data_IF_717929640369
#
_entry.id   IF_717929640369
#
_cell.length_a   1.000
_cell.length_b   1.000
_cell.length_c   1.000
_cell.angle_alpha   90.00
_cell.angle_beta   90.00
_cell.angle_gamma   90.00
#
_symmetry.space_group_name_H-M   'P 1'
#
loop_
_entity.id
_entity.type
_entity.pdbx_description
1 polymer ?
#
# COMPACT_ATOMS: atom_id res chain seq x y z
N UNK A 1 46.50 10.72 3.51
CA UNK A 1 45.00 11.45 3.95
C UNK A 1 43.86 10.52 4.13
N UNK A 2 43.05 9.05 5.05
CA UNK A 2 42.36 8.70 5.06
C UNK A 2 40.62 9.32 5.17
N UNK A 3 40.25 9.13 3.75
CA UNK A 3 38.54 9.78 4.32
C UNK A 3 38.17 8.52 4.74
N UNK A 4 37.79 8.59 5.97
CA UNK A 4 36.72 8.02 6.74
C UNK A 4 35.58 7.99 5.83
N UNK A 5 34.98 7.38 5.56
CA UNK A 5 33.73 7.24 4.27
C UNK A 5 32.84 6.82 5.25
N UNK A 6 31.88 7.49 6.32
CA UNK A 6 30.79 6.90 7.43
C UNK A 6 29.73 6.42 6.29
N UNK A 7 30.39 4.75 6.45
CA UNK A 7 28.78 4.04 6.60
C UNK A 7 28.01 4.13 7.47
N UNK A 8 27.32 5.13 7.41
CA UNK A 8 25.80 5.36 7.41
C UNK A 8 25.10 4.40 6.74
N UNK A 9 25.18 3.46 7.47
CA UNK A 9 23.59 2.47 7.39
C UNK A 9 22.80 2.87 8.44
N UNK A 10 22.57 3.89 8.91
CA UNK A 10 21.34 4.73 8.83
C UNK A 10 20.20 3.73 8.61
N UNK A 11 20.06 2.53 9.12
CA UNK A 11 18.67 2.10 9.17
C UNK A 11 17.83 2.96 9.59
N UNK A 12 17.02 3.88 8.95
CA UNK A 12 16.01 4.96 9.08
C UNK A 12 14.61 4.20 10.33
N UNK A 13 14.88 3.03 10.46
CA UNK A 13 14.02 2.40 11.49
C UNK A 13 13.96 2.69 12.72
N UNK A 14 15.50 2.58 13.33
CA UNK A 14 16.17 2.67 14.42
C UNK A 14 15.62 4.30 14.88
N UNK A 15 15.48 5.09 14.26
CA UNK A 15 15.24 6.57 14.24
C UNK A 15 13.44 6.81 14.24
N UNK A 16 12.69 6.05 13.88
CA UNK A 16 11.27 6.07 14.01
C UNK A 16 10.70 5.20 14.25
N UNK A 17 9.32 4.97 15.16
CA UNK A 17 8.99 4.03 15.90
C UNK A 17 8.71 2.70 14.76
N UNK A 18 8.77 1.98 15.13
CA UNK A 18 8.55 0.60 13.78
C UNK A 18 6.82 1.22 13.52
N UNK A 19 6.27 0.67 12.25
CA UNK A 19 5.32 0.88 12.00
C UNK A 19 4.10 0.25 12.81
N UNK A 20 2.78 0.62 14.01
CA UNK A 20 2.01 -0.02 14.53
C UNK A 20 0.83 -0.54 13.85
N UNK A 21 1.01 -0.64 12.36
CA UNK A 21 0.20 -1.39 11.91
C UNK A 21 1.20 -2.09 10.64
N UNK A 22 0.80 -3.71 10.02
CA UNK A 22 1.25 -4.03 8.97
C UNK A 22 -0.40 -3.64 8.07
N UNK A 23 0.17 -2.96 6.43
CA UNK A 23 -1.26 -3.18 5.99
C UNK A 23 -0.92 -4.27 4.68
N UNK A 24 -2.29 -4.64 4.17
CA UNK A 24 -2.76 -5.55 3.25
C UNK A 24 -3.87 -4.96 1.86
N UNK A 25 -3.16 -5.04 0.80
CA UNK A 25 -4.11 -4.19 -0.61
C UNK A 25 -5.15 -4.96 -0.95
N UNK A 26 -6.22 -5.25 -0.65
CA UNK A 26 -7.10 -6.33 -1.46
C UNK A 26 -7.77 -5.22 -2.92
N UNK A 27 -7.49 -5.39 -4.47
CA UNK A 27 -7.37 -5.08 -5.39
C UNK A 27 -8.38 -5.95 -5.84
N UNK A 28 -9.64 -5.85 -6.70
CA UNK A 28 -10.49 -6.51 -7.52
C UNK A 28 -10.86 -5.36 -8.68
N UNK A 29 -10.80 -5.69 -9.92
CA UNK A 29 -10.76 -4.69 -11.02
C UNK A 29 -10.87 -5.82 -12.26
N UNK A 30 -11.06 -5.30 -13.75
CA UNK A 30 -11.32 -5.44 -14.96
C UNK A 30 -10.34 -5.32 -15.70
N UNK A 31 -9.79 -6.17 -16.77
CA UNK A 31 -8.39 -6.55 -17.63
C UNK A 31 -8.82 -7.10 -18.83
N UNK A 32 -9.13 -6.51 -20.04
CA UNK A 32 -9.71 -6.86 -21.08
C UNK A 32 -11.05 -7.48 -21.24
N UNK A 33 -11.98 -7.07 -20.33
CA UNK A 33 -13.40 -7.46 -19.83
C UNK A 33 -13.14 -8.51 -19.04
N UNK A 34 -11.98 -9.08 -18.35
CA UNK A 34 -12.11 -9.91 -17.06
C UNK A 34 -11.87 -9.83 -16.07
N UNK A 35 -12.55 -10.39 -15.03
CA UNK A 35 -12.65 -9.57 -13.61
C UNK A 35 -11.01 -10.63 -13.20
N UNK A 36 -10.26 -10.00 -12.06
CA UNK A 36 -8.77 -10.48 -11.80
C UNK A 36 -9.33 -9.67 -10.23
N UNK A 37 -8.48 -10.21 -9.58
CA UNK A 37 -7.97 -10.09 -8.40
C UNK A 37 -6.51 -10.01 -7.63
N UNK A 38 -5.57 -9.07 -7.29
CA UNK A 38 -4.45 -8.90 -6.67
C UNK A 38 -4.08 -8.64 -5.33
N UNK A 39 -3.19 -8.76 -5.13
CA UNK A 39 -2.42 -8.13 -3.86
C UNK A 39 -1.58 -7.28 -3.84
N UNK A 40 -1.54 -5.91 -3.99
CA UNK A 40 -0.72 -5.38 -4.68
C UNK A 40 0.65 -5.30 -3.82
N UNK A 41 0.68 -5.19 -2.50
CA UNK A 41 1.56 -5.01 -1.63
C UNK A 41 2.53 -6.16 -1.30
N UNK A 42 1.72 -7.54 -1.44
CA UNK A 42 2.24 -8.63 -0.69
C UNK A 42 2.88 -9.06 -2.86
N UNK A 43 2.29 -8.94 -3.37
CA UNK A 43 3.01 -9.06 -4.79
C UNK A 43 4.15 -8.52 -4.74
N UNK A 44 4.12 -7.09 -4.88
CA UNK A 44 5.36 -6.84 -4.74
C UNK A 44 6.56 -6.96 -3.97
N UNK A 45 5.67 -7.84 -2.39
CA UNK A 45 6.81 -7.91 -1.99
C UNK A 45 7.32 -8.97 -2.00
N UNK A 46 6.98 -9.98 -3.07
CA UNK A 46 7.07 -11.00 -3.32
C UNK A 46 8.45 -11.31 -4.33
N UNK A 47 8.44 -10.24 -5.36
CA UNK A 47 9.35 -9.71 -6.31
C UNK A 47 10.71 -9.84 -6.40
N UNK A 48 11.80 -10.84 -6.74
CA UNK A 48 13.05 -11.23 -6.09
C UNK A 48 13.90 -10.30 -6.39
N UNK A 49 13.68 -9.45 -7.47
CA UNK A 49 14.55 -8.41 -7.88
C UNK A 49 15.34 -7.53 -7.43
N UNK A 50 16.34 -7.32 -7.09
CA UNK A 50 16.69 -6.47 -6.05
C UNK A 50 17.33 -4.96 -6.58
N UNK A 51 17.06 -4.86 -7.82
CA UNK A 51 17.35 -3.70 -8.42
C UNK A 51 16.19 -3.24 -9.11
N UNK A 52 14.83 -3.32 -9.24
CA UNK A 52 13.80 -3.18 -10.19
C UNK A 52 13.02 -1.57 -9.59
N UNK A 53 13.74 -0.81 -8.41
CA UNK A 53 13.04 0.35 -8.44
C UNK A 53 12.09 0.02 -7.03
N UNK A 54 11.71 -1.24 -7.21
CA UNK A 54 10.56 -1.54 -6.07
C UNK A 54 10.74 -1.17 -4.49
N UNK A 55 12.05 -0.95 -3.99
CA UNK A 55 11.35 -0.31 -2.64
C UNK A 55 10.87 1.34 -2.78
N UNK A 56 10.99 1.65 -3.83
CA UNK A 56 9.98 3.17 -3.81
C UNK A 56 8.33 3.12 -4.09
N UNK A 57 8.36 1.51 -4.61
CA UNK A 57 6.56 1.35 -5.11
C UNK A 57 6.25 0.99 -4.22
N UNK A 58 7.23 0.28 -3.17
CA UNK A 58 6.77 -0.45 -1.42
C UNK A 58 6.33 0.58 -0.67
N UNK A 59 7.39 2.16 -0.25
CA UNK A 59 7.52 2.97 0.20
C UNK A 59 6.27 3.69 -0.44
N UNK A 60 5.54 4.35 -1.49
CA UNK A 60 4.74 4.50 -2.46
C UNK A 60 3.34 3.53 -1.61
N UNK A 61 2.81 3.26 -1.61
CA UNK A 61 1.71 1.69 -1.38
C UNK A 61 1.47 1.97 -0.27
N UNK A 62 2.50 1.80 0.90
CA UNK A 62 2.92 1.83 2.53
C UNK A 62 2.39 3.33 2.77
N UNK A 63 3.03 4.30 2.42
CA UNK A 63 2.86 5.30 2.35
C UNK A 63 1.29 6.32 2.20
N UNK A 64 0.81 5.76 1.39
CA UNK A 64 -0.31 5.72 1.05
C UNK A 64 -1.53 5.01 1.80
N UNK A 65 -0.85 3.95 1.85
CA UNK A 65 -2.14 3.10 3.19
C UNK A 65 -2.13 3.71 4.58
N UNK A 66 -0.82 4.38 5.09
CA UNK A 66 -0.67 5.13 5.75
C UNK A 66 -2.22 6.30 6.27
N UNK A 67 -2.23 7.13 5.06
CA UNK A 67 -2.76 8.41 5.00
C UNK A 67 -4.52 8.12 4.82
N UNK A 68 -4.68 6.68 3.86
CA UNK A 68 -5.85 6.18 4.14
C UNK A 68 -6.53 6.08 5.28
N UNK A 69 -5.30 4.97 6.33
CA UNK A 69 -5.96 4.61 7.27
C UNK A 69 -6.21 5.76 8.98
N UNK A 70 -5.32 6.36 8.39
CA UNK A 70 -5.12 7.65 9.46
C UNK A 70 -6.51 8.37 9.17
N UNK A 71 -6.94 8.68 8.17
CA UNK A 71 -8.28 9.11 7.61
C UNK A 71 -9.41 9.00 7.15
N UNK A 72 -9.61 7.75 7.64
CA UNK A 72 -11.06 6.72 7.42
C UNK A 72 -11.51 6.97 8.76
N UNK A 73 -13.08 7.34 8.13
CA UNK A 73 -14.06 7.19 9.42
C UNK A 73 -14.50 5.61 9.92
N UNK A 74 -14.66 6.10 11.00
CA UNK A 74 -15.55 4.46 11.24
C UNK A 74 -17.00 4.78 10.86
N UNK A 75 -17.50 3.62 10.35
CA UNK A 75 -18.52 3.48 10.43
C UNK A 75 -19.18 2.34 11.28
N UNK A 76 -19.00 1.09 11.08
CA UNK A 76 -19.60 -0.01 12.23
C UNK A 76 -18.29 -0.81 12.71
N UNK A 77 -17.98 -0.67 13.53
CA UNK A 77 -17.04 -2.01 14.14
C UNK A 77 -15.57 -1.70 13.67
N UNK A 78 -15.13 -3.01 13.26
CA UNK A 78 -14.13 -2.69 12.32
C UNK A 78 -13.92 -2.15 11.32
N UNK A 79 -15.02 -1.12 10.25
CA UNK A 79 -15.05 -1.14 9.09
C UNK A 79 -15.57 0.43 8.90
N UNK A 80 -14.37 0.70 8.01
CA UNK A 80 -13.82 2.12 8.25
C UNK A 80 -14.69 2.45 6.73
N UNK A 81 -14.88 3.81 6.13
CA UNK A 81 -14.95 4.44 5.17
C UNK A 81 -14.32 5.52 4.69
N UNK A 82 -13.78 5.93 3.67
CA UNK A 82 -13.64 7.63 2.86
C UNK A 82 -14.44 8.16 2.29
N UNK A 83 -14.70 9.42 2.35
CA UNK A 83 -16.19 9.73 1.62
C UNK A 83 -14.78 10.77 0.46
N UNK A 84 -14.70 10.00 -0.49
CA UNK A 84 -14.05 11.14 -1.88
C UNK A 84 -13.22 12.14 -1.26
N UNK A 85 -11.79 11.59 -0.59
CA UNK A 85 -10.74 12.14 -0.16
C UNK A 85 -9.47 12.32 -1.17
N UNK A 86 -8.41 13.22 -1.61
CA UNK A 86 -7.19 13.19 -1.73
C UNK A 86 -6.07 12.07 -1.88
N UNK A 87 -6.23 11.98 -0.51
CA UNK A 87 -5.46 10.76 -0.31
C UNK A 87 -5.79 9.49 -0.33
N UNK A 88 -7.51 9.22 -0.62
CA UNK A 88 -8.12 7.80 -1.23
C UNK A 88 -7.61 8.00 -2.70
N UNK A 89 -7.59 9.08 -3.34
CA UNK A 89 -7.43 8.91 -4.69
C UNK A 89 -5.56 8.88 -4.99
N UNK A 90 -5.22 9.27 -3.67
CA UNK A 90 -3.30 9.10 -4.50
C UNK A 90 -3.33 7.25 -4.18
N UNK A 91 -3.92 6.80 -3.04
CA UNK A 91 -4.05 5.11 -2.87
C UNK A 91 -4.69 4.96 -4.02
N UNK A 92 -5.11 5.08 -5.00
CA UNK A 92 -5.98 4.44 -5.86
C UNK A 92 -5.31 4.84 -7.12
N UNK A 93 -4.74 5.85 -7.30
CA UNK A 93 -3.26 5.97 -8.36
C UNK A 93 -2.62 5.26 -8.31
N UNK A 94 -2.06 5.17 -6.83
CA UNK A 94 -0.52 4.40 -7.01
C UNK A 94 -0.65 2.99 -7.03
N UNK A 95 -1.76 2.22 -7.16
CA UNK A 95 -2.35 0.98 -7.20
C UNK A 95 -2.88 0.77 -8.94
N UNK A 96 -3.21 1.84 -9.37
CA UNK A 96 -3.69 1.53 -10.76
C UNK A 96 -2.22 1.97 -11.80
N UNK A 97 -1.55 2.28 -10.99
CA UNK A 97 -0.60 2.68 -12.24
C UNK A 97 0.42 1.23 -12.13
N UNK A 98 0.34 0.66 -10.70
CA UNK A 98 1.23 -0.60 -10.48
C UNK A 98 0.52 -1.96 -11.32
N UNK A 99 -0.83 -2.06 -11.18
CA UNK A 99 -1.43 -3.26 -12.43
C UNK A 99 -2.11 -2.16 -13.45
N UNK A 100 -1.87 -1.57 -14.15
CA UNK A 100 -1.33 -1.09 -15.40
C UNK A 100 -0.02 -1.60 -16.05
N UNK A 101 0.77 -1.24 -15.40
CA UNK A 101 1.85 -1.90 -15.64
C UNK A 101 2.60 -3.50 -15.58
N UNK A 102 1.70 -4.03 -14.75
CA UNK A 102 1.69 -5.36 -14.45
C UNK A 102 1.29 -6.15 -15.77
N UNK A 103 -0.02 -5.56 -15.94
CA UNK A 103 -0.48 -6.02 -17.28
C UNK A 103 -0.73 -5.21 -18.62
N UNK A 104 0.33 -4.78 -18.60
CA UNK A 104 0.58 -3.89 -20.10
C UNK A 104 -0.70 -2.97 -20.42
N UNK A 105 -1.60 -3.02 -19.55
CA UNK A 105 -3.69 -2.72 -20.29
C UNK A 105 -3.87 -1.45 -19.64
N UNK A 106 -5.09 -1.20 -19.97
CA UNK A 106 -5.91 -0.42 -19.03
C UNK A 106 -6.63 -1.23 -17.90
N UNK A 107 -6.99 -0.80 -16.76
CA UNK A 107 -7.34 -1.16 -15.84
C UNK A 107 -8.67 -0.89 -15.58
N UNK A 108 -9.80 -1.32 -15.44
CA UNK A 108 -11.34 -0.83 -15.45
C UNK A 108 -12.20 -1.13 -13.93
N UNK A 109 -12.71 -0.26 -13.91
CA UNK A 109 -13.69 -1.05 -12.41
C UNK A 109 -12.87 -1.18 -11.39
N UNK A 110 -11.91 -0.65 -10.88
CA UNK A 110 -11.09 -0.92 -9.86
C UNK A 110 -12.03 -0.58 -8.67
N UNK A 111 -11.90 -1.68 -7.83
CA UNK A 111 -11.99 -1.57 -6.14
C UNK A 111 -11.25 -2.01 -5.05
N UNK A 112 -10.88 -1.16 -4.48
CA UNK A 112 -9.86 -1.31 -3.21
C UNK A 112 -9.99 -1.82 -1.89
N UNK A 113 -9.81 -2.24 -1.08
CA UNK A 113 -9.88 -2.71 0.05
C UNK A 113 -8.04 -2.56 1.06
N UNK A 114 -8.60 -1.58 1.90
CA UNK A 114 -7.43 -1.64 2.55
C UNK A 114 -7.54 -2.70 3.92
N UNK A 115 -6.55 -3.20 4.20
CA UNK A 115 -6.83 -3.80 5.63
C UNK A 115 -5.34 -3.32 6.01
N UNK A 116 -5.89 -2.87 7.74
CA UNK A 116 -4.78 -2.56 8.70
C UNK A 116 -4.85 -3.69 10.26
N UNK A 117 -3.67 -4.23 10.06
CA UNK A 117 -3.78 -5.30 11.21
C UNK A 117 -2.44 -4.89 12.31
N UNK A 118 -3.41 -4.00 13.51
CA UNK A 118 -2.06 -3.54 14.66
C UNK A 118 -1.48 -5.06 14.81
N UNK A 119 -0.24 -4.53 15.30
CA UNK A 119 0.82 -5.37 15.47
C UNK A 119 0.79 -6.12 16.92
N UNK A 120 0.26 -4.97 17.97
CA UNK A 120 0.15 -5.89 19.11
C UNK A 120 -1.10 -6.51 19.12
N UNK A 121 -1.85 -6.39 18.51
CA UNK A 121 -3.31 -6.81 19.02
C UNK A 121 -3.97 -7.74 17.97
N UNK A 122 -3.47 -7.88 17.27
CA UNK A 122 -3.89 -8.92 15.55
C UNK A 122 -5.29 -7.88 15.16
N UNK A 123 -6.14 -6.89 15.84
CA UNK A 123 -6.93 -6.54 15.39
C UNK A 123 -6.76 -5.98 14.27
N UNK A 124 -7.92 -6.04 12.81
CA UNK A 124 -7.83 -5.93 11.72
C UNK A 124 -8.93 -4.77 11.41
N UNK A 125 -8.45 -3.51 11.05
CA UNK A 125 -9.52 -2.39 10.39
C UNK A 125 -9.86 -2.35 8.81
N UNK A 126 -10.97 -2.70 8.00
CA UNK A 126 -11.37 -2.27 6.97
C UNK A 126 -11.23 -1.26 6.38
N UNK A 127 -10.59 -0.44 5.29
CA UNK A 127 -10.96 0.67 4.60
C UNK A 127 -11.65 0.33 3.45
N UNK A 128 -12.71 0.91 3.08
CA UNK A 128 -13.25 0.99 2.04
C UNK A 128 -13.57 2.34 1.27
N UNK A 129 -14.30 2.31 0.14
CA UNK A 129 -14.45 4.47 -0.73
C UNK A 129 -15.65 3.10 -1.30
N UNK A 130 -16.57 4.15 -1.02
CA UNK A 130 -18.40 4.40 -1.04
C UNK A 130 -18.01 4.52 -2.73
#
# INVERSE_FOLDING_TARGET
MTYCDPYFHQDWRMFAPGTRYNYSIYAVYEVNGQKQHSFPIQEVLEERTVFSGREFLMISLTDASIFVHNRAMNIKGDLYKFTNDKYYQIFEYVNIQYLQKKHKNKIENLRLMLVATDIQTNKRTYTVNE
#
